data_IF_080873990082
#
_entry.id   IF_080873990082
#
_cell.length_a   1.000
_cell.length_b   1.000
_cell.length_c   1.000
_cell.angle_alpha   90.00
_cell.angle_beta   90.00
_cell.angle_gamma   90.00
#
_symmetry.space_group_name_H-M   'P 1'
#
loop_
_entity.id
_entity.type
_entity.pdbx_description
1 polymer ?
#
# COMPACT_ATOMS: atom_id res chain seq x y z
N UNK A 1 -28.93 42.75 -58.80
CA UNK A 1 -29.25 43.43 -57.38
C UNK A 1 -27.71 43.26 -56.36
N UNK A 2 -27.99 44.69 -56.16
CA UNK A 2 -27.26 44.66 -55.42
C UNK A 2 -27.28 45.13 -53.77
N UNK A 3 -26.88 45.18 -53.04
CA UNK A 3 -26.83 45.66 -51.83
C UNK A 3 -26.96 44.55 -50.32
N UNK A 4 -26.33 44.62 -49.53
CA UNK A 4 -25.47 45.73 -48.36
C UNK A 4 -24.09 45.87 -47.52
N UNK A 5 -23.54 46.65 -48.05
CA UNK A 5 -22.27 47.02 -47.54
C UNK A 5 -22.35 46.71 -45.40
N UNK A 6 -21.48 46.67 -45.13
CA UNK A 6 -21.41 46.89 -43.48
C UNK A 6 -19.76 47.41 -43.63
N UNK A 7 -19.97 48.57 -43.08
CA UNK A 7 -19.14 49.66 -43.29
C UNK A 7 -18.72 49.60 -41.91
N UNK A 8 -17.33 49.56 -41.38
CA UNK A 8 -16.40 50.19 -40.27
C UNK A 8 -17.00 50.86 -39.36
N UNK A 9 -16.60 50.33 -38.07
CA UNK A 9 -16.37 50.53 -36.76
C UNK A 9 -15.01 50.90 -36.34
N UNK A 10 -14.55 51.93 -36.07
CA UNK A 10 -12.92 51.69 -35.75
C UNK A 10 -12.51 51.75 -34.31
N UNK A 11 -11.70 51.04 -34.02
CA UNK A 11 -11.09 50.73 -33.19
C UNK A 11 -9.28 50.93 -33.29
N UNK A 12 -8.24 51.28 -33.11
CA UNK A 12 -7.07 51.39 -33.60
C UNK A 12 -6.48 49.80 -32.36
N UNK A 13 -6.97 48.41 -33.46
CA UNK A 13 -6.67 47.15 -32.84
C UNK A 13 -5.67 47.35 -34.59
N UNK A 14 -4.32 46.86 -34.07
CA UNK A 14 -3.61 46.35 -35.20
C UNK A 14 -4.02 45.18 -35.15
N UNK A 15 -4.87 44.47 -35.18
CA UNK A 15 -5.75 43.61 -35.51
C UNK A 15 -5.01 42.36 -36.75
N UNK A 16 -4.35 41.21 -36.48
CA UNK A 16 -3.82 40.69 -37.22
C UNK A 16 -5.45 39.75 -37.52
N UNK A 17 -5.51 40.17 -38.70
CA UNK A 17 -6.87 39.45 -39.59
C UNK A 17 -5.95 37.82 -39.77
N UNK A 18 -6.85 36.83 -39.33
CA UNK A 18 -6.13 35.29 -39.47
C UNK A 18 -6.73 35.07 -40.92
N UNK A 19 -5.80 34.08 -41.55
CA UNK A 19 -6.48 33.51 -42.81
C UNK A 19 -6.88 32.03 -42.58
N UNK A 20 -7.96 31.56 -43.59
CA UNK A 20 -8.30 30.78 -43.40
C UNK A 20 -7.39 29.55 -43.03
N UNK A 21 -6.53 29.45 -43.76
CA UNK A 21 -5.30 28.06 -43.41
C UNK A 21 -4.78 28.52 -41.81
N UNK A 22 -4.91 29.74 -41.55
CA UNK A 22 -4.52 29.77 -40.07
C UNK A 22 -5.01 29.51 -38.81
N UNK A 23 -6.99 29.56 -39.20
CA UNK A 23 -7.54 29.32 -38.27
C UNK A 23 -7.77 27.61 -38.54
N UNK A 24 -7.65 26.83 -39.53
CA UNK A 24 -7.75 25.51 -39.19
C UNK A 24 -6.22 25.02 -38.64
N UNK A 25 -5.38 25.61 -38.73
CA UNK A 25 -3.97 24.96 -38.12
C UNK A 25 -3.98 25.42 -36.37
N UNK A 26 -5.04 26.33 -36.05
CA UNK A 26 -5.24 26.85 -34.51
C UNK A 26 -6.27 25.60 -34.15
N UNK A 27 -7.60 25.56 -34.65
CA UNK A 27 -8.16 25.24 -34.44
C UNK A 27 -7.49 23.24 -34.87
N UNK A 28 -6.84 22.57 -35.30
CA UNK A 28 -6.44 21.67 -35.46
C UNK A 28 -5.32 21.26 -34.30
N UNK A 29 -4.50 22.26 -34.21
CA UNK A 29 -3.56 22.40 -32.66
C UNK A 29 -3.98 22.36 -31.12
N UNK A 30 -5.61 23.08 -31.16
CA UNK A 30 -5.75 23.09 -30.19
C UNK A 30 -6.69 21.73 -29.81
N UNK A 31 -7.15 20.88 -31.02
CA UNK A 31 -8.33 19.75 -30.72
C UNK A 31 -7.16 18.65 -30.73
N UNK A 32 -6.11 18.76 -31.09
CA UNK A 32 -4.76 17.74 -30.52
C UNK A 32 -4.63 17.65 -29.40
N UNK A 33 -4.32 19.00 -28.72
CA UNK A 33 -3.89 19.17 -27.06
C UNK A 33 -4.64 18.88 -26.36
N UNK A 34 -5.68 19.24 -26.90
CA UNK A 34 -7.06 18.86 -25.87
C UNK A 34 -7.28 16.95 -25.70
N UNK A 35 -6.90 16.37 -27.07
CA UNK A 35 -7.16 14.75 -27.45
C UNK A 35 -6.01 14.15 -26.18
N UNK A 36 -4.64 14.82 -26.35
CA UNK A 36 -3.64 14.43 -25.67
C UNK A 36 -3.62 14.83 -23.83
N UNK A 37 -4.20 15.49 -23.68
CA UNK A 37 -4.65 16.27 -22.63
C UNK A 37 -5.50 15.29 -22.57
N UNK A 38 -6.94 14.93 -22.43
CA UNK A 38 -7.52 13.84 -21.88
C UNK A 38 -7.26 12.31 -22.23
N UNK A 39 -6.01 12.29 -22.97
CA UNK A 39 -5.45 10.72 -23.49
C UNK A 39 -4.48 10.65 -22.17
N UNK A 40 -3.46 11.60 -21.60
CA UNK A 40 -2.89 11.98 -20.62
C UNK A 40 -3.56 11.66 -19.24
N UNK A 41 -4.98 12.30 -18.66
CA UNK A 41 -5.63 11.84 -17.78
C UNK A 41 -6.04 10.71 -17.28
N UNK A 42 -6.57 9.83 -18.53
CA UNK A 42 -6.98 8.90 -18.91
C UNK A 42 -5.71 7.68 -18.81
N UNK A 43 -4.69 7.61 -19.09
CA UNK A 43 -3.83 7.07 -18.46
C UNK A 43 -3.03 6.75 -17.06
N UNK A 44 -3.21 8.47 -16.57
CA UNK A 44 -3.21 8.79 -15.59
C UNK A 44 -4.19 7.94 -14.01
N UNK A 45 -4.99 8.16 -14.54
CA UNK A 45 -6.50 7.76 -13.70
C UNK A 45 -6.38 5.92 -14.33
N UNK A 46 -5.71 5.26 -15.17
CA UNK A 46 -5.76 4.29 -14.92
C UNK A 46 -4.29 3.50 -14.33
N UNK A 47 -3.16 4.19 -14.42
CA UNK A 47 -2.02 3.82 -13.60
C UNK A 47 -2.19 3.92 -12.07
N UNK A 48 -3.17 4.94 -11.65
CA UNK A 48 -3.39 4.67 -9.80
C UNK A 48 -4.47 3.50 -9.81
N UNK A 49 -5.45 3.58 -10.49
CA UNK A 49 -6.57 2.01 -10.32
C UNK A 49 -5.61 0.88 -10.45
N UNK A 50 -4.66 1.02 -11.39
CA UNK A 50 -4.04 -0.60 -11.31
C UNK A 50 -2.85 -0.59 -10.17
N UNK A 51 -2.40 0.31 -10.14
CA UNK A 51 -1.55 0.64 -8.51
C UNK A 51 -2.64 0.57 -7.10
N UNK A 52 -3.58 1.08 -7.01
CA UNK A 52 -4.33 0.31 -6.25
C UNK A 52 -4.86 -0.65 -6.09
N UNK A 53 -5.50 -1.90 -7.40
CA UNK A 53 -5.80 -2.92 -7.36
C UNK A 53 -4.23 -3.99 -7.05
N UNK A 54 -3.43 -3.90 -7.45
CA UNK A 54 -2.29 -4.39 -7.03
C UNK A 54 -1.76 -4.48 -5.62
N UNK A 55 -1.62 -3.54 -5.16
CA UNK A 55 -1.71 -2.87 -3.64
C UNK A 55 -2.49 -3.88 -2.86
N UNK A 56 -4.01 -3.85 -3.71
CA UNK A 56 -5.20 -4.79 -2.94
C UNK A 56 -4.61 -6.46 -2.74
N UNK A 57 -4.31 -6.94 -4.17
CA UNK A 57 -4.36 -8.20 -4.11
C UNK A 57 -3.04 -8.68 -3.45
N UNK A 58 -1.73 -8.18 -3.19
CA UNK A 58 -0.35 -8.33 -2.69
C UNK A 58 -1.22 -7.92 -0.92
N UNK A 59 -2.27 -7.10 -0.46
CA UNK A 59 -2.46 -7.12 0.67
C UNK A 59 -3.40 -8.46 1.14
N UNK A 60 -3.89 -9.34 0.02
CA UNK A 60 -4.79 -10.48 0.06
C UNK A 60 -3.82 -11.28 0.31
N UNK A 61 -2.88 -11.30 -0.87
CA UNK A 61 -1.97 -12.56 -0.95
C UNK A 61 -0.95 -12.67 0.84
N UNK A 62 -0.65 -11.87 1.42
CA UNK A 62 -0.39 -11.80 2.66
C UNK A 62 -1.01 -12.44 3.65
N UNK A 63 -2.62 -11.95 3.63
CA UNK A 63 -3.40 -12.53 4.34
C UNK A 63 -3.32 -14.09 4.14
N UNK A 64 -3.30 -14.76 3.34
CA UNK A 64 -3.94 -16.05 2.69
C UNK A 64 -2.27 -16.38 3.41
N UNK A 65 -1.11 -16.24 2.68
CA UNK A 65 0.13 -16.79 3.70
C UNK A 65 0.09 -16.88 5.22
N UNK A 66 -0.47 -15.51 6.09
CA UNK A 66 -0.30 -15.84 7.22
C UNK A 66 -1.10 -16.53 8.02
N UNK A 67 -2.43 -16.79 7.47
CA UNK A 67 -3.26 -17.85 7.51
C UNK A 67 -2.91 -18.91 7.07
N UNK A 68 -2.13 -19.17 6.48
CA UNK A 68 -1.46 -20.88 5.60
C UNK A 68 -0.58 -21.37 7.16
N UNK A 69 0.19 -20.04 7.51
CA UNK A 69 1.13 -20.52 8.58
C UNK A 69 0.28 -20.11 10.15
N UNK A 70 -0.73 -20.28 10.08
CA UNK A 70 -1.26 -20.20 11.55
C UNK A 70 -1.15 -18.97 12.11
N UNK A 71 -0.66 -17.73 11.10
CA UNK A 71 -0.16 -16.29 12.16
C UNK A 71 -1.62 -15.61 11.86
N UNK A 72 -2.12 -14.64 12.85
CA UNK A 72 -2.75 -13.81 13.20
C UNK A 72 -3.39 -13.11 11.97
N UNK A 73 -4.06 -12.58 11.71
CA UNK A 73 -4.82 -11.60 10.22
C UNK A 73 -4.03 -10.12 10.75
N UNK A 74 -4.00 -10.07 12.02
CA UNK A 74 -3.85 -8.92 12.21
C UNK A 74 -2.39 -7.90 11.63
N UNK A 75 -1.32 -9.16 11.75
CA UNK A 75 0.27 -8.84 11.41
C UNK A 75 -0.04 -8.28 10.10
N UNK A 76 -1.17 -8.44 9.08
CA UNK A 76 -1.04 -7.95 7.54
C UNK A 76 -0.73 -6.31 7.60
N UNK A 77 -1.12 -6.02 8.66
CA UNK A 77 -0.85 -4.33 8.67
C UNK A 77 0.46 -3.67 9.01
N UNK A 78 1.23 -4.79 9.65
CA UNK A 78 2.14 -4.31 10.10
C UNK A 78 3.50 -4.98 8.83
N UNK A 79 2.84 -5.43 7.89
CA UNK A 79 3.84 -6.47 7.01
C UNK A 79 4.20 -5.65 5.94
N UNK A 80 5.37 -5.55 5.25
CA UNK A 80 5.67 -4.64 4.41
C UNK A 80 5.11 -5.09 2.97
N UNK A 81 3.83 -4.79 2.34
CA UNK A 81 3.74 -5.25 0.99
C UNK A 81 4.22 -4.65 -0.33
N UNK A 82 5.39 -4.16 -0.20
CA UNK A 82 6.33 -3.67 -1.60
C UNK A 82 6.54 -4.60 -2.48
N UNK A 83 7.29 -5.29 -1.87
CA UNK A 83 7.43 -6.95 -3.03
C UNK A 83 7.50 -8.37 -2.56
N UNK A 84 7.15 -9.10 -3.06
CA UNK A 84 6.51 -10.16 -3.09
C UNK A 84 7.84 -11.48 -1.92
N UNK A 85 9.40 -10.89 -2.46
CA UNK A 85 10.27 -11.52 -1.33
C UNK A 85 10.34 -11.06 -0.45
N UNK A 86 9.79 -9.64 0.07
CA UNK A 86 9.98 -9.02 1.25
C UNK A 86 8.76 -9.34 2.26
N UNK A 87 7.56 -9.66 1.66
CA UNK A 87 6.68 -10.65 2.28
C UNK A 87 6.89 -11.50 2.90
N UNK A 88 7.58 -12.58 1.72
CA UNK A 88 7.81 -13.95 2.58
C UNK A 88 8.94 -13.97 3.59
N UNK A 89 10.39 -13.04 3.55
CA UNK A 89 10.87 -12.99 4.49
C UNK A 89 10.68 -12.93 5.73
N UNK A 90 9.80 -11.68 5.91
CA UNK A 90 8.77 -11.24 6.86
C UNK A 90 7.81 -12.76 7.73
N UNK A 91 7.31 -13.13 6.57
CA UNK A 91 6.43 -14.33 7.03
C UNK A 91 7.38 -15.66 7.81
N UNK A 92 8.39 -15.75 7.00
CA UNK A 92 9.37 -16.98 7.96
C UNK A 92 10.07 -16.19 9.07
N UNK A 93 10.37 -14.86 9.21
CA UNK A 93 10.94 -14.17 10.69
C UNK A 93 9.67 -14.40 11.65
N UNK A 94 8.65 -13.79 11.20
CA UNK A 94 7.65 -14.08 12.28
C UNK A 94 7.08 -15.53 12.49
N UNK A 95 7.04 -16.28 11.36
CA UNK A 95 7.11 -17.83 11.69
C UNK A 95 7.87 -18.39 13.00
N UNK A 96 9.08 -18.00 12.77
CA UNK A 96 10.16 -18.58 13.55
C UNK A 96 9.74 -18.16 14.88
N UNK A 97 9.94 -16.86 14.73
CA UNK A 97 9.67 -16.09 16.14
C UNK A 97 8.11 -16.70 17.13
N UNK A 98 7.33 -16.56 16.33
CA UNK A 98 6.03 -17.00 17.17
C UNK A 98 6.26 -18.25 17.18
N UNK A 99 6.58 -19.17 16.83
CA UNK A 99 7.04 -20.78 17.08
C UNK A 99 7.96 -20.90 18.15
N UNK A 100 8.51 -20.32 18.35
CA UNK A 100 9.70 -20.15 19.45
C UNK A 100 9.15 -19.66 20.74
N UNK A 101 7.82 -19.08 20.60
CA UNK A 101 8.06 -18.48 22.02
C UNK A 101 6.77 -19.05 22.25
N UNK A 102 5.83 -20.06 21.70
CA UNK A 102 5.16 -21.50 21.67
C UNK A 102 5.75 -22.21 22.95
N UNK A 103 7.16 -22.51 22.79
CA UNK A 103 7.77 -22.88 23.27
C UNK A 103 7.76 -22.66 24.81
N UNK A 104 7.53 -23.51 25.78
CA UNK A 104 7.70 -23.18 27.40
C UNK A 104 8.46 -21.93 27.55
N UNK A 105 7.87 -20.72 28.28
CA UNK A 105 9.15 -19.91 28.50
C UNK A 105 9.38 -20.53 29.28
N UNK A 106 10.82 -21.05 29.88
CA UNK A 106 11.38 -21.80 30.58
C UNK A 106 11.75 -20.53 31.88
N UNK A 107 11.07 -21.02 32.64
CA UNK A 107 10.92 -20.09 33.88
C UNK A 107 12.46 -19.82 34.53
N UNK A 108 13.10 -18.90 34.75
CA UNK A 108 14.11 -19.30 35.06
C UNK A 108 14.15 -19.98 36.66
N UNK A 109 14.29 -21.00 36.64
CA UNK A 109 14.16 -21.60 37.94
C UNK A 109 15.52 -21.61 38.22
N UNK A 110 15.67 -20.76 39.60
CA UNK A 110 16.97 -20.29 40.30
C UNK A 110 17.18 -21.60 40.84
N UNK A 111 18.31 -22.04 41.00
CA UNK A 111 19.29 -23.62 41.47
C UNK A 111 20.17 -22.61 42.39
N UNK A 112 20.37 -22.59 43.55
CA UNK A 112 21.35 -21.65 44.11
C UNK A 112 22.90 -22.72 44.39
N UNK A 113 23.91 -22.59 43.92
CA UNK A 113 24.90 -23.12 43.43
C UNK A 113 25.51 -23.45 44.94
N UNK A 114 25.16 -23.27 45.97
CA UNK A 114 25.60 -23.83 47.54
C UNK A 114 24.80 -23.66 48.40
N UNK A 115 23.70 -23.68 47.91
CA UNK A 115 22.46 -24.53 49.13
C UNK A 115 21.79 -25.72 49.02
N UNK A 116 21.99 -27.00 50.22
CA UNK A 116 21.07 -27.91 50.36
C UNK A 116 19.68 -27.61 49.16
N UNK A 117 19.35 -28.33 48.42
CA UNK A 117 17.72 -27.49 47.54
C UNK A 117 16.96 -27.84 48.52
N UNK A 118 16.04 -26.84 48.12
CA UNK A 118 14.35 -26.86 48.63
C UNK A 118 14.01 -27.79 49.35
N UNK A 119 14.46 -28.06 50.88
CA UNK A 119 13.17 -29.10 51.76
C UNK A 119 11.97 -28.56 51.70
N UNK A 120 11.15 -29.56 51.07
CA UNK A 120 9.88 -29.23 50.85
C UNK A 120 8.89 -28.79 51.92
N UNK A 121 8.61 -27.55 51.90
CA UNK A 121 8.12 -27.05 52.67
C UNK A 121 6.79 -27.74 54.40
N UNK A 122 7.54 -27.71 54.97
CA UNK A 122 6.34 -28.35 56.29
C UNK A 122 5.63 -28.80 56.04
N UNK A 123 5.01 -27.38 56.19
CA UNK A 123 3.62 -26.89 56.01
C UNK A 123 2.47 -27.66 54.90
N UNK A 124 3.09 -27.64 53.66
CA UNK A 124 2.81 -27.95 52.28
C UNK A 124 2.79 -29.20 52.52
N UNK A 125 3.43 -30.29 52.61
CA UNK A 125 3.74 -31.77 53.41
C UNK A 125 2.82 -31.82 54.49
N UNK A 126 2.85 -31.57 55.38
CA UNK A 126 1.67 -31.62 56.03
C UNK A 126 0.28 -31.37 55.57
N UNK A 127 -0.05 -30.79 54.60
CA UNK A 127 -1.53 -30.35 54.03
C UNK A 127 -1.47 -31.27 52.58
N UNK A 128 -0.71 -32.31 52.27
CA UNK A 128 -0.38 -33.06 51.70
C UNK A 128 0.22 -32.94 49.88
N UNK A 129 0.06 -31.50 49.96
CA UNK A 129 0.55 -30.58 48.96
C UNK A 129 1.50 -31.01 48.02
N UNK A 130 2.75 -32.04 48.11
CA UNK A 130 4.05 -32.49 47.99
C UNK A 130 4.39 -33.24 46.62
N UNK A 131 3.96 -32.29 45.86
CA UNK A 131 4.16 -32.87 44.13
C UNK A 131 4.74 -32.04 43.22
#
# INVERSE_FOLDING_TARGET
MDNEKNTANGGENTGRTFTQEEVNQIVSGRLKEEREKMKREQDAAFAEREQNIKAREMRMNVLDKLKSKGLPESLADAINCSDEKSVDKSIEILTNTYKAEQGEHQRATYHPVGGTGEKPDPIRAAMGLGQ
#
